data_IF_644664704940
#
_entry.id   IF_644664704940
#
_cell.length_a   1.000
_cell.length_b   1.000
_cell.length_c   1.000
_cell.angle_alpha   90.00
_cell.angle_beta   90.00
_cell.angle_gamma   90.00
#
_symmetry.space_group_name_H-M   'P 1'
#
loop_
_entity.id
_entity.type
_entity.pdbx_description
1 polymer ?
#
# COMPACT_ATOMS: atom_id res chain seq x y z
N UNK A 1 26.38 1.50 11.35
CA UNK A 1 26.32 0.09 11.91
C UNK A 1 25.47 -1.18 11.44
N UNK A 2 26.64 -1.85 11.34
CA UNK A 2 26.17 -3.16 10.29
C UNK A 2 24.05 -3.91 11.18
N UNK A 3 23.74 -4.27 10.76
CA UNK A 3 23.16 -4.72 11.04
C UNK A 3 23.02 -6.67 10.73
N UNK A 4 22.45 -7.77 11.53
CA UNK A 4 22.18 -8.67 11.15
C UNK A 4 20.99 -8.58 10.21
N UNK A 5 21.53 -10.00 8.90
CA UNK A 5 20.34 -10.30 7.95
C UNK A 5 19.03 -10.27 8.14
N UNK A 6 18.73 -10.76 9.14
CA UNK A 6 17.49 -10.67 9.61
C UNK A 6 16.65 -9.83 10.07
N UNK A 7 17.37 -8.60 10.77
CA UNK A 7 16.91 -7.69 11.26
C UNK A 7 16.72 -6.83 9.81
N UNK A 8 17.61 -7.08 8.27
CA UNK A 8 17.51 -5.89 7.34
C UNK A 8 15.73 -6.73 6.56
N UNK A 9 15.52 -8.02 6.28
CA UNK A 9 14.73 -8.37 6.25
C UNK A 9 13.14 -8.32 6.88
N UNK A 10 13.33 -8.15 7.94
CA UNK A 10 11.94 -7.87 9.08
C UNK A 10 11.73 -6.16 8.56
N UNK A 11 13.14 -5.40 8.36
CA UNK A 11 12.43 -3.93 8.34
C UNK A 11 11.66 -3.89 7.35
N UNK A 12 12.49 -4.53 5.52
CA UNK A 12 11.81 -4.47 4.53
C UNK A 12 10.49 -4.99 4.65
N UNK A 13 10.27 -6.18 4.94
CA UNK A 13 8.95 -6.75 5.68
C UNK A 13 7.53 -5.58 6.00
N UNK A 14 8.18 -5.47 7.31
CA UNK A 14 7.54 -4.25 7.87
C UNK A 14 7.51 -2.90 7.11
N UNK A 15 8.27 -2.42 6.18
CA UNK A 15 8.14 -1.41 5.80
C UNK A 15 7.22 -1.67 4.50
N UNK A 16 7.22 -2.71 3.79
CA UNK A 16 6.43 -3.03 2.96
C UNK A 16 4.66 -3.65 3.06
N UNK A 17 4.50 -3.79 4.53
CA UNK A 17 3.22 -3.99 5.22
C UNK A 17 2.72 -2.59 5.28
N UNK A 18 3.49 -1.66 5.96
CA UNK A 18 3.26 0.13 5.68
C UNK A 18 2.68 0.80 4.21
N UNK A 19 3.32 0.06 3.27
CA UNK A 19 3.23 0.99 1.93
C UNK A 19 1.74 0.02 1.68
N UNK A 20 1.74 -1.19 1.90
CA UNK A 20 0.26 -2.01 1.33
C UNK A 20 -0.96 -1.24 2.37
N UNK A 21 -0.85 -1.19 3.58
CA UNK A 21 -1.43 0.01 4.32
C UNK A 21 -1.95 1.14 4.05
N UNK A 22 -0.63 2.01 3.95
CA UNK A 22 -1.22 3.17 2.76
C UNK A 22 -1.81 3.18 1.54
N UNK A 23 -1.47 2.75 0.63
CA UNK A 23 -1.97 2.56 -0.95
C UNK A 23 -3.65 1.70 -0.33
N UNK A 24 -3.75 1.00 0.21
CA UNK A 24 -5.70 0.28 0.71
C UNK A 24 -6.01 1.97 1.35
N UNK A 25 -5.71 2.85 1.95
CA UNK A 25 -5.85 4.18 2.10
C UNK A 25 -6.37 4.78 1.33
N UNK A 26 -5.18 4.74 0.14
CA UNK A 26 -5.01 5.89 -1.01
C UNK A 26 -6.34 5.49 -1.99
N UNK A 27 -5.86 3.68 -2.37
CA UNK A 27 -7.01 3.49 -3.15
C UNK A 27 -8.95 3.42 -3.23
N UNK A 28 -9.02 3.74 -1.48
CA UNK A 28 -10.67 3.64 -0.80
C UNK A 28 -11.08 5.49 -0.92
N UNK A 29 -10.40 6.27 -0.60
CA UNK A 29 -10.40 7.63 -0.69
C UNK A 29 -10.27 8.20 -1.99
N UNK A 30 -9.83 7.89 -2.88
CA UNK A 30 -9.90 8.31 -4.31
C UNK A 30 -10.91 7.51 -5.12
N UNK A 31 -10.95 6.52 -4.64
CA UNK A 31 -13.09 5.50 -5.36
C UNK A 31 -13.62 6.62 -4.70
N UNK A 32 -13.71 6.88 -3.55
CA UNK A 32 -14.94 8.03 -2.68
C UNK A 32 -15.17 8.97 -3.48
N UNK A 33 -14.19 9.53 -3.87
CA UNK A 33 -13.66 10.84 -4.79
C UNK A 33 -14.49 11.16 -6.16
N UNK A 34 -14.22 9.80 -6.60
CA UNK A 34 -15.02 9.92 -7.94
C UNK A 34 -16.69 9.34 -8.26
N UNK A 35 -16.80 9.02 -6.93
CA UNK A 35 -18.37 8.12 -6.57
C UNK A 35 -18.56 6.60 -6.00
N UNK A 36 -17.34 6.13 -5.94
CA UNK A 36 -17.67 4.51 -5.90
C UNK A 36 -17.52 4.31 -4.37
N UNK A 37 -17.97 5.29 -3.29
CA UNK A 37 -18.16 4.60 -2.31
C UNK A 37 -17.18 3.44 -1.44
N UNK A 38 -18.36 2.47 -2.10
CA UNK A 38 -18.33 1.02 -1.95
C UNK A 38 -16.23 0.59 -1.85
N UNK A 39 -15.86 1.45 -2.30
CA UNK A 39 -14.41 0.98 -2.89
C UNK A 39 -13.75 1.11 -1.22
N UNK A 40 -13.96 2.47 -0.79
CA UNK A 40 -13.58 2.80 0.57
C UNK A 40 -13.57 1.25 1.47
N UNK A 41 -15.17 0.99 1.61
CA UNK A 41 -15.64 -0.31 2.71
C UNK A 41 -14.93 -1.43 2.29
N UNK A 42 -14.29 -2.15 0.94
CA UNK A 42 -13.81 -3.00 0.43
C UNK A 42 -11.82 -2.60 0.94
N UNK A 43 -11.30 -1.59 0.77
CA UNK A 43 -10.38 -1.58 1.10
C UNK A 43 -9.98 -1.22 2.34
N UNK A 44 -10.71 -1.07 3.23
CA UNK A 44 -10.82 -0.83 5.01
C UNK A 44 -11.08 -2.46 5.23
N UNK A 45 -11.57 -2.44 4.98
CA UNK A 45 -11.67 -4.31 5.27
C UNK A 45 -10.73 -5.11 5.14
N UNK A 46 -9.97 -4.81 4.37
CA UNK A 46 -8.22 -5.79 4.36
C UNK A 46 -7.52 -4.38 5.09
N UNK A 47 -7.26 -3.48 5.02
CA UNK A 47 -6.81 -2.56 5.84
C UNK A 47 -6.70 -3.14 7.51
N UNK A 48 -7.75 -3.47 8.17
CA UNK A 48 -8.30 -4.01 9.14
C UNK A 48 -7.20 -4.96 9.42
N UNK A 49 -7.20 -5.84 9.07
CA UNK A 49 -6.52 -7.38 9.10
C UNK A 49 -5.33 -7.15 9.33
N UNK A 50 -4.47 -5.84 8.08
CA UNK A 50 -3.37 -5.21 8.73
C UNK A 50 -2.67 -4.69 9.81
N UNK A 51 -3.94 -4.23 10.06
CA UNK A 51 -3.60 -3.43 11.59
C UNK A 51 -3.93 -4.18 12.57
N UNK A 52 -4.68 -5.38 12.58
CA UNK A 52 -4.21 -6.68 13.31
C UNK A 52 -2.51 -6.78 13.72
N UNK A 53 -2.04 -7.15 12.22
CA UNK A 53 -1.45 -7.68 12.35
C UNK A 53 0.08 -6.59 12.86
N UNK A 54 -0.05 -5.61 12.65
CA UNK A 54 0.55 -4.57 13.41
C UNK A 54 0.10 -4.62 15.21
N UNK A 55 -0.92 -4.50 15.28
CA UNK A 55 -1.05 -5.07 17.12
C UNK A 55 -0.41 -5.93 17.54
N UNK A 56 -0.31 -7.27 16.77
CA UNK A 56 0.27 -8.07 17.36
C UNK A 56 1.78 -8.15 17.37
N UNK A 57 2.46 -7.45 16.11
CA UNK A 57 3.67 -6.99 16.01
C UNK A 57 4.39 -6.07 17.09
N UNK A 58 3.76 -5.38 17.35
CA UNK A 58 4.31 -3.94 18.72
C UNK A 58 3.26 -3.48 19.92
N UNK A 59 2.19 -4.10 19.37
CA UNK A 59 0.99 -3.79 20.63
C UNK A 59 -0.03 -2.34 20.41
N UNK A 60 0.61 -1.72 18.64
CA UNK A 60 -0.01 -0.80 18.10
C UNK A 60 -0.62 -0.59 16.75
N UNK A 61 -1.98 -0.45 16.16
CA UNK A 61 -2.82 -1.01 15.33
C UNK A 61 -2.22 0.24 14.28
N UNK A 62 -1.93 1.81 14.31
CA UNK A 62 -1.67 2.59 13.54
C UNK A 62 0.17 2.43 13.42
N UNK A 63 0.39 3.10 14.50
CA UNK A 63 1.71 4.06 14.53
C UNK A 63 2.94 2.86 15.24
N UNK A 64 3.09 1.47 14.96
CA UNK A 64 4.07 0.64 15.61
C UNK A 64 5.17 0.92 16.37
N UNK A 65 5.54 1.69 16.08
CA UNK A 65 7.29 2.53 16.08
C UNK A 65 7.88 1.12 16.49
N UNK A 66 7.87 0.42 15.71
CA UNK A 66 8.80 -1.21 15.46
C UNK A 66 9.99 -0.61 15.23
N UNK A 67 10.39 -0.35 14.06
CA UNK A 67 11.63 0.51 13.46
C UNK A 67 12.41 0.81 14.45
N UNK A 68 13.51 0.92 14.52
CA UNK A 68 14.66 1.29 15.88
C UNK A 68 15.92 2.06 15.19
N UNK A 69 16.51 2.73 15.41
CA UNK A 69 18.33 3.05 14.99
C UNK A 69 18.84 2.58 15.60
N UNK A 70 19.68 1.08 14.87
CA UNK A 70 20.50 0.03 15.16
C UNK A 70 19.45 -0.93 15.17
N UNK A 71 18.30 -1.02 14.34
CA UNK A 71 17.58 -2.54 14.41
C UNK A 71 16.26 -2.65 14.38
N UNK A 72 15.69 -3.33 15.43
CA UNK A 72 14.18 -3.42 15.36
C UNK A 72 13.69 -3.43 16.81
N UNK A 73 12.34 -3.15 17.48
CA UNK A 73 11.96 -3.09 18.84
C UNK A 73 12.52 -4.32 19.54
N UNK A 74 12.13 -5.80 19.31
CA UNK A 74 12.67 -7.23 19.72
C UNK A 74 11.73 -7.97 18.44
N UNK A 75 12.10 -9.01 18.58
CA UNK A 75 12.30 -10.65 17.28
C UNK A 75 10.64 -10.44 17.14
N UNK A 76 9.98 -11.27 15.97
CA UNK A 76 8.50 -11.18 15.28
C UNK A 76 8.15 -12.07 16.14
N UNK A 77 6.93 -11.47 16.86
CA UNK A 77 6.10 -12.85 17.96
C UNK A 77 5.55 -14.17 17.48
N UNK A 78 5.72 -15.06 18.08
CA UNK A 78 4.85 -16.41 17.62
C UNK A 78 3.94 -16.48 16.78
N UNK A 79 4.23 -16.92 15.41
CA UNK A 79 2.77 -17.03 14.47
C UNK A 79 2.38 -15.52 13.78
N UNK A 80 3.28 -15.06 14.17
CA UNK A 80 3.22 -13.61 13.46
C UNK A 80 3.14 -13.74 11.60
N UNK A 81 4.38 -14.47 11.30
CA UNK A 81 4.91 -14.84 9.83
C UNK A 81 3.54 -15.37 9.25
N UNK A 82 3.26 -16.43 10.07
CA UNK A 82 2.34 -17.21 9.20
C UNK A 82 0.72 -16.47 9.22
N UNK A 83 0.23 -15.53 10.21
CA UNK A 83 -0.63 -14.20 9.94
C UNK A 83 -0.43 -13.81 8.63
N UNK A 84 0.54 -13.35 8.60
CA UNK A 84 0.82 -12.15 7.06
C UNK A 84 0.97 -13.31 6.25
N UNK A 85 1.73 -14.26 5.74
CA UNK A 85 0.98 -14.92 4.56
C UNK A 85 -0.17 -15.56 4.74
N UNK A 86 -0.92 -15.71 5.16
CA UNK A 86 -2.48 -15.79 5.43
C UNK A 86 -2.98 -14.99 4.62
N UNK A 87 -2.90 -13.61 5.75
CA UNK A 87 -2.95 -12.35 4.88
C UNK A 87 -3.06 -11.64 3.57
N UNK A 88 -1.45 -12.37 2.96
CA UNK A 88 -1.23 -12.16 1.61
C UNK A 88 -1.94 -12.56 0.19
N UNK A 89 -2.20 -13.93 0.92
CA UNK A 89 -2.84 -15.51 0.09
C UNK A 89 -4.40 -14.86 0.15
N UNK A 90 -5.01 -13.77 1.18
CA UNK A 90 -6.40 -13.06 0.76
C UNK A 90 -6.04 -12.00 -0.17
N UNK A 91 -5.22 -11.08 0.15
CA UNK A 91 -5.16 -10.16 -0.05
C UNK A 91 -4.55 -9.79 -2.09
N UNK A 92 -4.00 -10.91 -2.34
CA UNK A 92 -4.37 -11.63 -3.73
C UNK A 92 -5.04 -12.09 -4.47
N UNK A 93 -6.16 -12.84 -4.20
CA UNK A 93 -7.83 -12.14 -4.42
C UNK A 93 -8.11 -10.99 -4.05
N UNK A 94 -8.46 -10.22 -3.32
CA UNK A 94 -8.77 -8.87 -3.11
C UNK A 94 -8.77 -8.08 -4.07
N UNK A 95 -7.04 -7.85 -4.77
CA UNK A 95 -6.76 -7.55 -5.40
C UNK A 95 -7.62 -7.21 -6.83
N UNK A 96 -8.39 -8.32 -7.49
CA UNK A 96 -9.40 -8.92 -8.60
C UNK A 96 -10.36 -8.23 -8.71
N UNK A 97 -10.96 -8.04 -7.58
CA UNK A 97 -11.93 -7.52 -6.40
C UNK A 97 -12.22 -6.08 -7.06
N UNK A 98 -10.85 -5.37 -6.69
CA UNK A 98 -10.65 -4.15 -6.63
C UNK A 98 -10.47 -3.18 -7.96
N UNK A 99 -9.36 -4.34 -8.98
CA UNK A 99 -9.65 -4.13 -10.45
C UNK A 99 -11.17 -4.35 -10.76
N UNK A 100 -11.99 -5.11 -10.36
CA UNK A 100 -13.30 -4.99 -10.97
C UNK A 100 -14.38 -3.70 -10.60
N UNK A 101 -13.95 -3.49 -9.74
CA UNK A 101 -14.81 -2.43 -9.00
C UNK A 101 -14.08 -0.70 -9.44
N UNK A 102 -12.87 -0.76 -9.53
CA UNK A 102 -12.50 0.48 -10.22
C UNK A 102 -12.18 0.92 -11.68
N UNK A 103 -11.01 -0.14 -12.03
CA UNK A 103 -9.93 -0.32 -12.84
C UNK A 103 -10.98 -0.62 -14.34
N UNK A 104 -11.85 -1.38 -14.36
CA UNK A 104 -12.66 -2.22 -14.89
C UNK A 104 -14.34 -1.27 -15.56
N UNK A 105 -14.36 -0.30 -14.07
CA UNK A 105 -15.38 0.44 -14.02
C UNK A 105 -15.84 1.09 -15.26
N UNK A 106 -17.21 1.20 -16.17
CA UNK A 106 -17.09 2.50 -16.78
C UNK A 106 -16.95 3.69 -16.65
N UNK A 107 -18.13 3.83 -15.63
CA UNK A 107 -18.17 4.98 -14.70
C UNK A 107 -17.03 5.50 -14.31
N UNK A 108 -16.07 4.74 -13.94
CA UNK A 108 -14.51 5.26 -13.48
C UNK A 108 -13.79 5.83 -14.21
N UNK A 109 -13.86 4.73 -15.80
CA UNK A 109 -13.51 4.85 -16.90
C UNK A 109 -13.47 6.44 -17.39
N UNK A 110 -14.86 6.91 -17.76
CA UNK A 110 -15.28 7.88 -18.20
C UNK A 110 -15.09 9.57 -17.26
N UNK A 111 -14.67 9.24 -16.07
CA UNK A 111 -14.77 9.87 -14.98
C UNK A 111 -13.03 10.35 -14.79
N UNK A 112 -12.00 9.36 -15.41
CA UNK A 112 -10.85 9.56 -15.21
C UNK A 112 -9.77 9.87 -16.61
N UNK A 113 -9.97 8.62 -17.59
CA UNK A 113 -9.71 8.81 -19.00
C UNK A 113 -9.50 10.40 -19.89
N UNK A 114 -8.28 10.84 -19.54
CA UNK A 114 -8.11 12.20 -20.30
C UNK A 114 -8.06 13.18 -19.35
N UNK A 115 -7.98 12.84 -18.37
CA UNK A 115 -8.35 14.07 -17.47
C UNK A 115 -7.14 14.16 -16.77
N UNK A 116 -6.51 15.24 -16.14
CA UNK A 116 -5.49 15.63 -15.72
C UNK A 116 -3.82 15.15 -15.98
N UNK A 117 -3.68 15.03 -17.28
CA UNK A 117 -2.77 14.24 -18.34
C UNK A 117 -1.77 15.35 -18.22
N UNK A 118 -0.86 14.76 -17.66
CA UNK A 118 0.62 15.31 -17.66
C UNK A 118 1.63 14.89 -18.85
N UNK A 119 2.24 15.23 -19.36
CA UNK A 119 3.24 15.23 -20.65
C UNK A 119 4.49 14.73 -19.73
N UNK A 120 5.63 13.98 -20.41
CA UNK A 120 6.63 13.65 -19.84
C UNK A 120 7.65 14.60 -19.40
N UNK A 121 7.66 16.20 -20.77
CA UNK A 121 7.80 17.26 -20.30
C UNK A 121 7.81 17.61 -19.14
N UNK A 122 6.50 18.10 -18.59
CA UNK A 122 6.02 18.50 -17.59
C UNK A 122 6.23 17.83 -16.33
N UNK A 123 6.63 16.56 -16.36
CA UNK A 123 6.57 15.73 -15.48
C UNK A 123 8.20 15.73 -15.24
N UNK A 124 8.89 16.03 -15.73
CA UNK A 124 10.39 16.13 -15.83
C UNK A 124 10.74 17.82 -15.15
N UNK A 125 10.08 18.37 -15.66
CA UNK A 125 10.36 19.78 -15.03
C UNK A 125 10.08 20.42 -13.89
N UNK A 126 8.56 19.54 -13.62
CA UNK A 126 8.24 19.86 -12.14
C UNK A 126 8.85 18.81 -11.41
N UNK A 127 9.42 17.97 -11.78
CA UNK A 127 10.74 16.88 -10.83
C UNK A 127 9.85 16.23 -9.96
N UNK A 128 8.80 15.58 -11.23
CA UNK A 128 8.06 14.33 -10.61
C UNK A 128 8.74 12.91 -10.17
N UNK A 129 8.11 12.03 -9.19
CA UNK A 129 8.61 10.90 -9.81
C UNK A 129 7.79 9.58 -9.41
N UNK A 130 8.31 8.46 -9.52
CA UNK A 130 7.35 7.28 -9.04
C UNK A 130 6.20 7.02 -9.80
N UNK A 131 4.95 6.70 -9.22
CA UNK A 131 4.17 5.94 -10.50
C UNK A 131 3.54 7.60 -11.40
N UNK A 132 3.78 8.48 -10.71
CA UNK A 132 3.43 9.87 -11.68
C UNK A 132 4.30 9.91 -13.04
N UNK A 133 5.39 10.00 -12.81
CA UNK A 133 6.47 9.91 -13.60
C UNK A 133 6.18 8.86 -14.54
N UNK A 134 6.38 7.96 -14.34
CA UNK A 134 6.28 6.84 -15.25
C UNK A 134 4.74 6.58 -16.02
N UNK A 135 3.62 6.91 -15.47
CA UNK A 135 2.33 7.43 -16.20
C UNK A 135 2.34 8.62 -17.24
N UNK A 136 3.09 8.77 -17.06
CA UNK A 136 3.71 10.22 -18.13
C UNK A 136 4.57 9.63 -18.99
N UNK A 137 5.46 8.24 -19.11
CA UNK A 137 5.93 8.05 -19.75
C UNK A 137 7.58 8.14 -19.44
N UNK A 138 7.84 8.69 -18.25
CA UNK A 138 9.32 8.93 -17.77
C UNK A 138 9.79 7.59 -17.02
N UNK A 139 10.51 7.08 -17.59
CA UNK A 139 11.36 5.93 -17.39
C UNK A 139 12.38 6.04 -16.16
N UNK A 140 11.82 6.78 -14.98
CA UNK A 140 12.98 7.02 -13.65
C UNK A 140 11.97 6.75 -12.78
N UNK A 141 13.15 6.27 -11.42
CA UNK A 141 12.54 5.85 -10.81
C UNK A 141 13.15 6.50 -9.07
#
# INVERSE_FOLDING_TARGET
>A
LELPQRVKDIRVMVAEMQRINSHLVWMGTHGMEVGAVSVMLYCFRERELLLNLNEMLAGFRLFPSYMRVGGVREDLPRGWHEAVRTFLDRLEIKLDEYEDLLTKNHIYIERTKGVGVVTAENAVAWGLVGPIARAAGVNYD
#
